data_IF_555549098268
#
_entry.id   IF_555549098268
#
_cell.length_a   1.000
_cell.length_b   1.000
_cell.length_c   1.000
_cell.angle_alpha   90.00
_cell.angle_beta   90.00
_cell.angle_gamma   90.00
#
_symmetry.space_group_name_H-M   'P 1'
#
loop_
_entity.id
_entity.type
_entity.pdbx_description
1 polymer ?
#
# COMPACT_ATOMS: atom_id res chain seq x y z
N UNK A 1 2.13 -11.36 35.68
CA UNK A 1 2.44 -11.29 34.82
C UNK A 1 1.73 -11.52 33.97
N UNK A 2 1.79 -10.70 32.27
CA UNK A 2 1.08 -11.23 31.68
C UNK A 2 1.36 -11.99 30.39
N UNK A 3 0.66 -12.75 30.31
CA UNK A 3 1.13 -14.13 29.28
C UNK A 3 0.62 -13.08 27.97
N UNK A 4 2.26 -12.66 27.13
CA UNK A 4 1.98 -12.07 25.92
C UNK A 4 1.86 -13.30 25.17
N UNK A 5 1.24 -13.53 24.65
CA UNK A 5 0.71 -14.51 23.49
C UNK A 5 0.96 -13.54 22.40
N UNK A 6 2.03 -13.31 21.90
CA UNK A 6 2.64 -12.41 20.91
C UNK A 6 1.73 -11.85 19.62
N UNK A 7 1.53 -10.73 19.99
CA UNK A 7 1.11 -9.98 18.37
C UNK A 7 2.04 -9.59 17.45
N UNK A 8 2.56 -10.95 16.61
CA UNK A 8 3.36 -10.81 15.82
C UNK A 8 3.34 -9.67 14.97
N UNK A 9 2.43 -9.08 15.01
CA UNK A 9 2.50 -7.59 14.37
C UNK A 9 2.50 -6.43 15.17
N UNK A 10 2.45 -5.05 14.59
CA UNK A 10 2.51 -3.66 14.86
C UNK A 10 2.45 -2.43 13.95
N UNK A 11 2.18 -1.60 14.49
CA UNK A 11 1.43 -0.01 13.79
C UNK A 11 2.02 1.16 14.22
N UNK A 12 2.73 1.95 12.93
CA UNK A 12 2.82 2.85 13.04
C UNK A 12 1.98 3.69 12.49
N UNK A 13 1.32 5.31 13.03
CA UNK A 13 0.45 5.90 12.50
C UNK A 13 0.96 7.31 12.69
N UNK A 14 0.57 8.32 11.59
CA UNK A 14 0.74 9.57 12.11
C UNK A 14 -1.00 10.17 11.55
N UNK A 15 -1.14 10.88 12.66
CA UNK A 15 -2.95 11.26 13.07
C UNK A 15 -2.73 12.78 12.31
N UNK A 16 -3.76 13.31 11.81
CA UNK A 16 -4.18 14.73 11.60
C UNK A 16 -4.73 15.21 12.70
N UNK A 17 -5.07 16.11 12.71
CA UNK A 17 -5.58 17.05 14.17
C UNK A 17 -7.30 17.00 14.14
N UNK A 18 -7.64 16.58 12.87
CA UNK A 18 -8.71 16.18 12.59
C UNK A 18 -9.39 14.34 12.96
N UNK A 19 -8.31 13.97 13.31
CA UNK A 19 -7.98 11.87 14.01
C UNK A 19 -8.38 11.23 12.63
N UNK A 20 -7.92 12.20 11.29
CA UNK A 20 -7.83 11.47 10.40
C UNK A 20 -6.29 10.39 10.62
N UNK A 21 -6.05 9.83 9.52
CA UNK A 21 -4.71 8.68 9.45
C UNK A 21 -3.93 9.58 8.35
N UNK A 22 -2.62 10.41 8.68
CA UNK A 22 -2.06 10.49 7.18
C UNK A 22 -1.22 9.96 6.48
N UNK A 23 -0.52 9.00 7.46
CA UNK A 23 -0.10 7.99 7.28
C UNK A 23 0.34 7.05 8.15
N UNK A 24 0.07 5.61 7.26
CA UNK A 24 0.41 3.90 8.38
C UNK A 24 1.76 3.31 7.96
N UNK A 25 2.22 2.50 9.02
CA UNK A 25 3.16 1.75 8.36
C UNK A 25 2.73 0.46 9.68
N UNK A 26 2.56 -1.21 8.52
CA UNK A 26 1.66 -1.81 9.18
C UNK A 26 2.54 -3.37 9.19
N UNK A 27 3.21 -4.13 10.45
CA UNK A 27 3.33 -5.54 10.12
C UNK A 27 1.98 -6.40 9.98
N UNK A 28 2.18 -7.54 9.76
CA UNK A 28 1.04 -8.31 9.86
C UNK A 28 2.07 -9.62 9.44
N UNK A 29 1.28 -10.52 10.47
CA UNK A 29 2.43 -12.04 10.47
C UNK A 29 2.65 -12.28 9.23
N UNK A 30 2.05 -12.13 8.01
CA UNK A 30 1.52 -12.96 7.04
C UNK A 30 1.97 -11.66 5.82
N UNK A 31 2.31 -10.27 6.15
CA UNK A 31 2.82 -9.43 5.35
C UNK A 31 2.60 -8.20 6.08
N UNK A 32 2.48 -7.18 4.97
CA UNK A 32 2.73 -5.97 5.71
C UNK A 32 2.58 -4.40 4.89
N UNK A 33 2.57 -3.05 5.33
CA UNK A 33 2.06 -2.15 4.28
C UNK A 33 2.76 -0.94 4.62
N UNK A 34 2.85 0.04 3.65
CA UNK A 34 2.79 1.48 4.12
C UNK A 34 2.17 2.14 3.31
N UNK A 35 0.82 2.81 3.48
CA UNK A 35 0.07 3.94 3.33
C UNK A 35 0.28 5.40 3.74
N UNK A 36 0.33 6.41 2.55
CA UNK A 36 -0.34 7.80 2.74
C UNK A 36 -1.51 8.29 2.65
N UNK A 37 -2.13 9.24 3.21
CA UNK A 37 -3.72 9.58 2.82
C UNK A 37 -3.74 10.75 2.71
N UNK A 38 -4.41 11.80 1.48
CA UNK A 38 -4.86 12.83 2.03
C UNK A 38 -5.66 13.14 3.30
N UNK A 39 -5.98 14.34 3.64
CA UNK A 39 -6.67 14.90 4.47
C UNK A 39 -8.03 14.34 4.71
N UNK A 40 -8.40 13.95 3.57
CA UNK A 40 -10.15 13.65 2.87
C UNK A 40 -9.90 12.37 3.48
N UNK A 41 -9.39 11.30 3.64
CA UNK A 41 -9.53 10.05 3.97
C UNK A 41 -9.00 9.01 2.88
N UNK A 42 -8.59 9.56 1.66
CA UNK A 42 -8.00 9.00 0.60
C UNK A 42 -6.89 8.29 0.43
N UNK A 43 -6.62 7.34 -0.22
CA UNK A 43 -5.00 7.01 0.13
C UNK A 43 -4.39 7.43 -1.21
N UNK A 44 -3.20 7.96 -1.46
CA UNK A 44 -2.39 8.77 -2.09
C UNK A 44 -1.05 7.89 -3.01
N UNK A 45 -0.48 6.92 -1.83
CA UNK A 45 0.27 6.03 -1.97
C UNK A 45 0.33 4.78 -1.23
N UNK A 46 0.71 3.51 -2.30
CA UNK A 46 1.08 2.53 -0.98
C UNK A 46 1.62 1.31 -1.36
N UNK A 47 2.71 0.92 -0.58
CA UNK A 47 3.18 -0.53 -0.79
C UNK A 47 2.82 -1.26 0.58
N UNK A 48 2.71 -2.52 -0.54
CA UNK A 48 2.06 -3.70 0.47
C UNK A 48 2.64 -4.84 -0.10
N UNK A 49 2.64 -6.29 0.50
CA UNK A 49 2.50 -7.98 0.43
C UNK A 49 1.24 -8.41 0.61
N UNK A 50 1.21 -8.93 -0.40
CA UNK A 50 -0.12 -9.35 -0.44
C UNK A 50 0.20 -10.94 0.36
N UNK A 51 -1.09 -11.37 1.16
CA UNK A 51 -1.17 -12.74 2.23
C UNK A 51 -1.41 -13.58 1.23
N UNK A 52 -0.19 -14.43 1.97
CA UNK A 52 -0.20 -16.10 1.23
C UNK A 52 0.36 -16.21 -0.50
N UNK A 53 0.83 -14.95 -0.97
CA UNK A 53 1.52 -15.20 -2.91
C UNK A 53 2.67 -14.46 -2.35
N UNK A 54 3.03 -13.68 -1.29
CA UNK A 54 4.18 -13.01 -1.12
C UNK A 54 4.35 -12.01 -2.46
N UNK A 55 3.33 -11.14 -3.15
CA UNK A 55 3.24 -10.58 -4.16
C UNK A 55 3.57 -8.91 -3.70
N UNK A 56 4.24 -8.75 -4.48
CA UNK A 56 4.31 -7.42 -3.40
C UNK A 56 3.88 -6.00 -4.44
N UNK A 57 3.27 -4.85 -4.09
CA UNK A 57 3.13 -3.85 -4.79
C UNK A 57 3.71 -2.64 -4.08
N UNK A 58 3.46 -1.98 -5.43
CA UNK A 58 3.96 -0.40 -4.54
C UNK A 58 2.78 0.69 -5.42
N UNK A 59 2.00 1.43 -5.29
CA UNK A 59 1.14 2.47 -6.28
C UNK A 59 1.35 3.73 -5.63
N UNK A 60 1.41 4.50 -6.58
CA UNK A 60 0.69 5.91 -6.64
C UNK A 60 -0.68 6.02 -7.18
N UNK A 61 -1.55 6.57 -6.24
CA UNK A 61 -2.51 6.48 -6.53
C UNK A 61 -3.46 8.29 -6.77
N UNK A 62 -4.30 7.99 -7.69
CA UNK A 62 -5.38 9.31 -7.94
C UNK A 62 -6.45 9.80 -7.36
N UNK A 63 -6.95 11.41 -7.38
CA UNK A 63 -8.23 11.49 -6.80
C UNK A 63 -9.52 10.21 -6.42
N UNK A 64 -9.56 9.44 -7.60
CA UNK A 64 -10.71 8.42 -7.91
C UNK A 64 -10.35 7.63 -7.13
N UNK A 65 -8.86 6.72 -6.44
CA UNK A 65 -8.76 5.47 -5.85
C UNK A 65 -7.66 4.84 -6.78
N UNK A 66 -7.46 5.06 -8.01
CA UNK A 66 -6.86 4.22 -8.80
C UNK A 66 -5.85 4.49 -9.34
N UNK A 67 -4.44 3.50 -9.18
CA UNK A 67 -3.13 3.77 -9.86
C UNK A 67 -3.02 4.44 -11.27
N UNK A 68 -2.27 5.31 -10.67
CA UNK A 68 -1.17 5.97 -11.79
C UNK A 68 0.05 5.77 -12.05
N UNK A 69 0.65 5.19 -11.53
CA UNK A 69 2.11 3.93 -11.43
C UNK A 69 1.67 3.23 -10.54
N UNK A 70 2.32 1.98 -10.90
CA UNK A 70 2.11 1.14 -10.01
C UNK A 70 3.47 0.11 -10.76
N UNK A 71 4.24 -0.39 -9.46
CA UNK A 71 5.39 -1.66 -9.60
C UNK A 71 4.67 -3.20 -8.79
N UNK A 72 4.60 -3.98 -9.34
CA UNK A 72 4.32 -5.24 -8.95
C UNK A 72 5.26 -6.58 -9.22
N UNK A 73 5.64 -7.22 -8.09
CA UNK A 73 6.07 -8.58 -8.32
C UNK A 73 5.04 -9.64 -8.20
N UNK A 74 5.28 -10.45 -9.01
CA UNK A 74 4.47 -11.92 -9.25
C UNK A 74 5.19 -13.14 -9.16
N UNK A 75 4.94 -13.91 -8.66
CA UNK A 75 5.51 -15.47 -7.98
C UNK A 75 7.00 -15.68 -9.26
N UNK A 76 6.80 -15.40 -10.47
CA UNK A 76 7.48 -15.46 -11.32
C UNK A 76 8.00 -14.57 -12.59
N UNK A 77 7.48 -13.23 -12.15
CA UNK A 77 7.34 -12.02 -13.03
C UNK A 77 7.65 -10.99 -12.20
N UNK A 78 7.73 -9.66 -12.82
CA UNK A 78 7.55 -8.47 -12.60
C UNK A 78 6.83 -7.88 -13.44
N UNK A 79 6.17 -6.34 -12.79
CA UNK A 79 5.75 -5.60 -13.74
C UNK A 79 5.96 -3.66 -13.51
N UNK A 80 6.43 -2.58 -14.15
CA UNK A 80 6.17 -1.76 -13.67
C UNK A 80 5.22 -1.04 -14.36
N UNK A 81 4.23 -0.28 -14.42
CA UNK A 81 2.86 -0.03 -15.38
C UNK A 81 2.69 1.63 -14.95
N UNK A 82 2.79 2.29 -15.82
CA UNK A 82 1.94 3.65 -15.66
C UNK A 82 0.86 4.12 -16.88
N UNK A 83 -0.24 4.61 -15.84
CA UNK A 83 -1.76 5.11 -16.57
C UNK A 83 -2.23 5.81 -16.03
N UNK A 84 -2.65 6.65 -17.06
CA UNK A 84 -3.61 8.13 -16.89
C UNK A 84 -4.65 8.39 -16.30
N UNK A 85 -5.26 9.15 -16.50
CA UNK A 85 -6.42 9.38 -15.83
C UNK A 85 -7.32 8.74 -16.06
N UNK A 86 -7.42 8.34 -17.00
CA UNK A 86 -8.47 7.21 -17.39
C UNK A 86 -8.90 5.71 -17.38
N UNK A 87 -7.63 5.60 -16.92
CA UNK A 87 -7.47 4.11 -16.87
C UNK A 87 -6.54 3.24 -17.87
N UNK A 88 -6.22 3.98 -19.24
CA UNK A 88 -5.16 3.54 -19.79
C UNK A 88 -3.91 3.45 -19.94
N UNK A 89 -3.59 2.32 -19.72
CA UNK A 89 -1.92 2.10 -19.67
C UNK A 89 -1.31 2.73 -20.69
N UNK A 90 -0.44 3.74 -20.58
CA UNK A 90 0.32 5.22 -21.47
C UNK A 90 2.01 4.31 -21.44
N UNK A 91 2.57 3.20 -20.69
CA UNK A 91 3.80 2.83 -20.43
C UNK A 91 4.06 1.68 -19.95
N UNK A 92 4.47 0.16 -20.03
CA UNK A 92 5.02 -0.82 -19.27
C UNK A 92 5.90 -1.41 -19.70
N UNK A 93 6.71 -1.73 -18.20
CA UNK A 93 8.37 -2.53 -17.93
C UNK A 93 7.51 -3.58 -17.63
N UNK A 94 8.65 -5.14 -18.45
CA UNK A 94 8.42 -6.16 -17.58
C UNK A 94 9.76 -6.21 -16.41
#
# INVERSE_FOLDING_TARGET
>A
MIKKDGCEGGSVSVWGKDGNILANMQVLPDGGGVSVWNKGGKPRAAMSISFGTNEGCVHVLGDDGNPRASIFTEADSGKVVVTNNKGVTTGQLP
#
